data_IF_613318159297
#
_entry.id   IF_613318159297
#
_cell.length_a   1.000
_cell.length_b   1.000
_cell.length_c   1.000
_cell.angle_alpha   90.00
_cell.angle_beta   90.00
_cell.angle_gamma   90.00
#
_symmetry.space_group_name_H-M   'P 1'
#
loop_
_entity.id
_entity.type
_entity.pdbx_description
1 polymer ?
#
# COMPACT_ATOMS: atom_id res chain seq x y z
N UNK A 1 -7.78 -16.32 -2.14
CA UNK A 1 -6.83 -16.80 -1.48
C UNK A 1 -7.03 -16.71 -0.08
N UNK A 2 -6.93 -17.96 0.90
CA UNK A 2 -7.25 -17.40 2.25
C UNK A 2 -5.82 -16.94 2.90
N UNK A 3 -6.20 -15.93 4.04
CA UNK A 3 -5.11 -15.70 4.92
C UNK A 3 -3.55 -16.51 5.49
N UNK A 4 -3.93 -18.04 5.14
CA UNK A 4 -3.12 -19.26 5.60
C UNK A 4 -2.86 -19.47 4.73
N UNK A 5 -3.01 -19.65 3.42
CA UNK A 5 -2.06 -19.79 2.15
C UNK A 5 -1.38 -18.61 1.61
N UNK A 6 -1.72 -17.42 1.80
CA UNK A 6 -0.88 -16.34 1.51
C UNK A 6 0.33 -16.00 2.49
N UNK A 7 0.06 -16.39 3.92
CA UNK A 7 1.22 -16.48 4.84
C UNK A 7 1.66 -17.67 5.26
N UNK A 8 1.63 -18.70 4.68
CA UNK A 8 2.40 -19.88 3.99
C UNK A 8 3.33 -19.81 2.87
N UNK A 9 2.68 -19.01 1.77
CA UNK A 9 3.57 -18.66 1.01
C UNK A 9 4.80 -17.30 1.21
N UNK A 10 4.26 -16.47 1.80
CA UNK A 10 5.56 -15.08 2.23
C UNK A 10 6.63 -16.20 3.39
N UNK A 11 5.69 -17.29 4.30
CA UNK A 11 7.05 -18.11 5.25
C UNK A 11 8.03 -19.03 3.83
N UNK A 12 7.89 -19.44 3.38
CA UNK A 12 8.77 -20.17 2.36
C UNK A 12 9.03 -19.65 1.35
N UNK A 13 8.57 -18.39 1.11
CA UNK A 13 9.14 -18.14 -0.59
C UNK A 13 9.99 -16.80 0.19
N UNK A 14 10.16 -16.09 1.45
CA UNK A 14 11.22 -15.23 1.99
C UNK A 14 12.03 -16.13 2.49
N UNK A 15 12.17 -17.41 2.89
CA UNK A 15 13.41 -18.51 3.11
C UNK A 15 13.85 -17.89 1.85
N UNK A 16 13.60 -18.47 1.29
CA UNK A 16 14.12 -19.06 -0.37
C UNK A 16 14.65 -18.12 -1.06
N UNK A 17 14.45 -16.95 -0.86
CA UNK A 17 14.59 -15.76 -1.68
C UNK A 17 16.32 -15.23 -1.27
N UNK A 18 16.71 -15.20 -2.58
CA UNK A 18 18.27 -15.37 -2.63
C UNK A 18 19.06 -14.16 -1.49
N UNK A 19 19.36 -13.78 -0.67
CA UNK A 19 20.20 -12.55 0.00
C UNK A 19 20.61 -11.54 -0.85
N UNK A 20 21.44 -11.88 -2.03
CA UNK A 20 22.24 -11.11 -3.13
C UNK A 20 21.41 -10.96 -3.64
N UNK A 21 20.53 -11.86 -4.10
CA UNK A 21 20.04 -11.31 -5.74
C UNK A 21 18.16 -10.72 -5.86
N UNK A 22 17.79 -10.55 -4.76
CA UNK A 22 16.50 -9.64 -4.89
C UNK A 22 16.63 -8.37 -5.00
N UNK A 23 15.96 -7.45 -6.12
CA UNK A 23 15.85 -6.44 -5.92
C UNK A 23 15.26 -5.88 -4.58
N UNK A 24 14.64 -4.14 -4.31
CA UNK A 24 14.16 -3.85 -3.74
C UNK A 24 12.72 -3.91 -4.35
N UNK A 25 12.07 -4.56 -5.20
CA UNK A 25 11.07 -4.56 -5.70
C UNK A 25 10.61 -5.84 -4.80
N UNK A 26 11.31 -6.96 -5.05
CA UNK A 26 11.05 -8.22 -3.95
C UNK A 26 10.76 -7.63 -3.08
N UNK A 27 11.56 -7.45 -2.33
CA UNK A 27 11.53 -6.74 -0.87
C UNK A 27 9.99 -5.93 -0.44
N UNK A 28 9.65 -5.23 -0.87
CA UNK A 28 8.68 -4.51 -1.07
C UNK A 28 7.40 -5.38 -1.27
N UNK A 29 7.22 -6.69 -2.43
CA UNK A 29 5.95 -7.30 -2.10
C UNK A 29 5.63 -7.86 -0.93
N UNK A 30 6.75 -8.59 -0.13
CA UNK A 30 7.40 -8.83 0.96
C UNK A 30 6.18 -8.05 2.47
N UNK A 31 7.21 -6.81 2.09
CA UNK A 31 6.69 -5.70 2.98
C UNK A 31 4.58 -5.77 3.01
N UNK A 32 4.38 -5.77 1.92
CA UNK A 32 2.88 -5.64 1.42
C UNK A 32 2.68 -6.90 1.66
N UNK A 33 2.97 -7.97 1.71
CA UNK A 33 1.93 -8.89 1.86
C UNK A 33 1.84 -9.53 3.63
N UNK A 34 2.93 -8.83 4.25
CA UNK A 34 3.00 -8.67 5.62
C UNK A 34 2.30 -7.74 6.31
N UNK A 35 2.33 -7.20 5.90
CA UNK A 35 1.09 -6.16 6.58
C UNK A 35 -0.16 -6.42 6.13
N UNK A 36 -0.43 -6.53 4.83
CA UNK A 36 -2.19 -7.82 4.79
C UNK A 36 -2.19 -8.55 5.72
N UNK A 37 -1.57 -9.08 6.63
CA UNK A 37 -1.75 -9.93 7.00
C UNK A 37 -1.33 -9.16 9.17
N UNK A 38 -1.50 -8.24 8.61
CA UNK A 38 -1.32 -7.38 10.17
C UNK A 38 0.10 -7.66 10.64
N UNK A 39 0.95 -8.20 10.37
CA UNK A 39 2.37 -8.69 11.20
C UNK A 39 3.23 -7.32 10.12
N UNK A 40 3.03 -6.32 11.38
CA UNK A 40 4.10 -4.99 11.39
C UNK A 40 5.64 -5.64 11.57
N UNK A 41 6.05 -6.16 12.65
CA UNK A 41 6.73 -6.73 12.51
C UNK A 41 7.96 -7.08 11.44
N UNK A 42 7.46 -8.24 10.38
CA UNK A 42 7.89 -8.89 9.80
C UNK A 42 7.86 -7.76 8.71
N UNK A 43 6.80 -7.14 8.19
CA UNK A 43 6.74 -6.00 7.37
C UNK A 43 7.98 -5.16 7.88
N UNK A 44 8.38 -4.51 8.78
CA UNK A 44 9.40 -3.83 9.62
C UNK A 44 11.31 -4.31 9.18
N UNK A 45 11.14 -5.61 9.20
CA UNK A 45 12.18 -6.22 8.51
C UNK A 45 12.45 -6.06 7.08
N UNK A 46 11.76 -6.45 6.50
CA UNK A 46 11.41 -6.80 5.17
C UNK A 46 11.65 -5.35 4.22
N UNK A 47 11.19 -4.25 4.80
CA UNK A 47 11.08 -2.86 4.50
C UNK A 47 12.63 -2.36 5.17
N UNK A 48 12.89 -2.63 6.05
CA UNK A 48 14.26 -2.20 6.19
C UNK A 48 15.62 -3.01 5.19
N UNK A 49 15.34 -3.90 4.98
CA UNK A 49 16.04 -4.63 3.99
C UNK A 49 16.41 -4.15 2.45
N UNK A 50 15.51 -3.59 2.47
CA UNK A 50 15.19 -2.91 0.74
C UNK A 50 16.34 -1.90 1.00
N UNK A 51 16.99 -1.31 2.50
CA UNK A 51 17.88 0.21 1.89
C UNK A 51 18.99 -0.55 1.53
N UNK A 52 19.20 -1.88 1.73
CA UNK A 52 20.87 -2.70 1.61
C UNK A 52 21.02 -1.90 0.11
N UNK A 53 20.06 -1.89 -0.70
CA UNK A 53 20.36 -1.44 -2.39
C UNK A 53 20.08 -0.34 -2.65
N UNK A 54 20.17 0.84 -1.11
CA UNK A 54 20.14 2.43 -1.81
C UNK A 54 21.93 2.76 -1.48
N UNK A 55 23.23 3.35 -2.63
CA UNK A 55 24.05 3.46 -2.24
C UNK A 55 24.69 4.77 -1.97
N UNK A 56 25.61 5.00 -1.28
CA UNK A 56 26.25 6.34 -1.21
C UNK A 56 26.53 6.68 -2.16
N UNK A 57 27.80 8.19 -2.18
CA UNK A 57 27.09 8.83 -1.47
C UNK A 57 25.78 9.84 -1.69
N UNK A 58 25.31 9.68 -2.96
CA UNK A 58 23.93 9.85 -3.58
C UNK A 58 22.55 9.13 -3.35
N UNK A 59 22.68 7.95 -3.09
CA UNK A 59 21.53 7.44 -2.13
C UNK A 59 20.87 6.80 -3.75
N UNK A 60 21.65 6.53 -4.59
CA UNK A 60 21.39 5.92 -5.93
C UNK A 60 20.63 3.91 -5.50
N UNK A 61 19.92 4.15 -6.32
CA UNK A 61 19.70 2.49 -6.03
C UNK A 61 19.72 1.23 -7.28
N UNK A 62 20.47 0.56 -6.55
CA UNK A 62 20.83 -0.25 -7.34
C UNK A 62 19.94 -1.50 -7.79
N UNK A 63 20.18 -2.90 -8.56
CA UNK A 63 19.82 -3.99 -8.38
C UNK A 63 19.92 -5.01 -7.53
N UNK A 64 21.12 -4.66 -6.94
CA UNK A 64 21.79 -5.48 -6.05
C UNK A 64 22.67 -4.32 -5.11
N UNK A 65 22.90 -4.65 -3.46
CA UNK A 65 23.25 -4.24 -2.70
C UNK A 65 24.56 -4.21 -3.11
N UNK A 66 25.61 -3.23 -2.32
CA UNK A 66 27.05 -3.25 -2.17
C UNK A 66 27.61 -4.32 -1.72
N UNK A 67 29.04 -5.46 -2.61
CA UNK A 67 29.72 -6.55 -1.46
C UNK A 67 29.18 -7.71 -2.72
N UNK A 68 28.08 -7.68 -3.14
CA UNK A 68 27.10 -8.84 -3.94
C UNK A 68 28.52 -9.07 -4.92
N UNK A 69 28.69 -10.70 -5.35
CA UNK A 69 29.83 -11.38 -5.75
C UNK A 69 29.68 -10.68 -7.08
N UNK A 70 28.56 -10.19 -8.31
CA UNK A 70 28.47 -9.66 -9.36
C UNK A 70 28.71 -8.35 -9.11
N UNK A 71 29.03 -7.94 -8.56
CA UNK A 71 28.64 -6.23 -8.06
C UNK A 71 27.27 -5.66 -7.55
N UNK A 72 26.88 -4.32 -7.84
CA UNK A 72 25.62 -3.53 -7.25
C UNK A 72 24.75 -3.92 -8.76
N UNK A 73 25.13 -4.17 -9.90
CA UNK A 73 24.06 -4.26 -10.74
C UNK A 73 22.75 -3.53 -11.22
N UNK A 74 22.68 -2.90 -12.48
CA UNK A 74 22.16 -1.82 -12.90
C UNK A 74 21.80 -0.59 -11.62
N UNK A 75 23.00 0.35 -12.20
CA UNK A 75 22.67 1.30 -10.99
C UNK A 75 21.91 2.25 -11.51
N UNK A 76 20.77 3.12 -11.07
CA UNK A 76 19.62 4.00 -11.66
C UNK A 76 18.98 2.96 -11.06
N UNK A 77 18.48 2.08 -10.73
CA UNK A 77 17.71 0.75 -10.94
C UNK A 77 16.43 1.37 -10.09
N UNK A 78 15.65 2.25 -11.11
CA UNK A 78 14.17 2.58 -10.79
C UNK A 78 13.12 1.59 -10.58
N UNK A 79 12.72 0.50 -10.75
CA UNK A 79 12.30 -0.85 -10.23
C UNK A 79 12.12 -0.89 -8.85
N UNK A 80 13.58 -0.69 -8.05
CA UNK A 80 13.77 -0.59 -6.71
C UNK A 80 13.02 0.73 -6.31
N UNK A 81 13.24 1.77 -7.06
CA UNK A 81 12.66 2.93 -6.28
C UNK A 81 11.58 3.11 -6.20
N UNK A 82 10.62 2.12 -7.59
CA UNK A 82 9.06 2.20 -7.61
C UNK A 82 8.86 1.06 -6.64
N UNK A 83 9.55 0.09 -6.21
CA UNK A 83 9.43 -1.00 -4.93
C UNK A 83 9.43 -0.02 -3.66
N UNK A 84 9.84 0.54 -3.55
CA UNK A 84 10.13 1.36 -2.43
C UNK A 84 8.90 2.15 -2.17
N UNK A 85 8.49 3.16 -3.37
CA UNK A 85 6.87 3.74 -3.13
C UNK A 85 5.51 2.65 -2.75
N UNK A 86 5.69 1.99 -3.69
CA UNK A 86 4.74 0.69 -3.79
C UNK A 86 4.42 0.16 -2.21
N UNK A 87 6.04 -0.22 -1.32
CA UNK A 87 5.79 -0.62 -0.28
C UNK A 87 5.05 0.55 0.79
N UNK A 88 5.54 1.68 0.38
CA UNK A 88 4.87 3.28 1.50
C UNK A 88 3.46 3.11 1.18
N UNK A 89 3.04 3.46 0.24
CA UNK A 89 1.50 3.63 -0.50
C UNK A 89 0.79 2.27 -0.43
N UNK A 90 1.02 1.36 -0.83
CA UNK A 90 0.24 -0.03 -0.72
C UNK A 90 0.57 -0.67 0.29
N UNK A 91 1.70 -0.47 1.10
CA UNK A 91 1.87 -1.15 2.43
C UNK A 91 1.66 -0.88 3.53
N UNK A 92 2.47 0.54 4.08
CA UNK A 92 1.79 1.38 5.18
C UNK A 92 0.84 2.26 4.52
N UNK A 93 0.27 2.62 3.77
CA UNK A 93 -0.91 3.39 3.56
C UNK A 93 -2.07 2.33 3.41
N UNK A 94 -1.77 1.56 3.24
CA UNK A 94 -2.59 -0.03 2.96
C UNK A 94 -3.85 0.33 2.33
N UNK A 95 -3.26 1.09 0.97
CA UNK A 95 -4.74 1.68 -0.12
C UNK A 95 -4.46 0.48 -0.97
N UNK A 96 -6.07 0.32 -1.34
CA UNK A 96 -6.17 -0.96 -2.36
C UNK A 96 -7.16 0.26 -2.82
N UNK A 97 -7.50 0.25 -4.31
CA UNK A 97 -8.88 0.28 -5.39
C UNK A 97 -9.39 -0.97 -5.65
N UNK A 98 -10.53 -0.46 -5.13
CA UNK A 98 -12.06 -1.47 -5.82
C UNK A 98 -12.09 -1.62 -6.37
N UNK A 99 -13.05 -1.94 -7.21
CA UNK A 99 -14.10 -1.46 -8.09
C UNK A 99 -14.93 -0.34 -8.36
N UNK A 100 -15.66 -0.37 -7.16
CA UNK A 100 -16.37 1.12 -6.84
C UNK A 100 -15.90 1.89 -4.83
N UNK A 101 -15.36 0.68 -4.35
CA UNK A 101 -14.53 1.78 -3.28
C UNK A 101 -13.12 1.97 -3.05
N UNK A 102 -12.63 2.78 -2.75
CA UNK A 102 -10.85 2.32 -2.65
C UNK A 102 -11.05 2.65 -0.35
N UNK A 103 -10.36 1.12 -0.37
CA UNK A 103 -10.16 1.13 0.98
C UNK A 103 -8.43 1.64 1.33
N UNK A 104 -8.44 1.79 2.48
CA UNK A 104 -7.31 2.24 3.53
C UNK A 104 -7.26 1.18 4.58
N UNK A 105 -5.57 0.96 4.96
CA UNK A 105 -5.55 0.58 6.19
C UNK A 105 -4.03 0.42 7.04
N UNK A 106 -4.32 1.58 7.27
CA UNK A 106 -2.95 2.18 7.45
C UNK A 106 -1.69 1.90 8.64
N UNK A 107 -0.63 2.11 8.51
CA UNK A 107 0.73 1.84 9.57
C UNK A 107 1.23 3.07 9.34
N UNK A 108 2.30 3.17 11.01
CA UNK A 108 2.62 4.05 10.89
C UNK A 108 4.57 3.55 10.45
N UNK A 109 4.87 4.88 9.66
CA UNK A 109 6.32 4.22 9.39
C UNK A 109 7.42 3.70 10.09
N UNK A 110 8.34 2.48 9.96
CA UNK A 110 9.11 2.61 10.62
C UNK A 110 9.86 3.79 11.65
N UNK A 111 10.30 3.94 12.73
CA UNK A 111 11.39 5.08 13.28
C UNK A 111 10.54 6.36 13.24
N UNK A 112 8.95 6.83 12.32
CA UNK A 112 8.58 7.09 12.94
C UNK A 112 6.72 7.64 13.71
N UNK A 113 6.71 8.74 14.43
CA UNK A 113 5.30 9.02 14.69
C UNK A 113 3.87 9.34 14.18
N UNK A 114 4.66 10.09 13.05
CA UNK A 114 3.71 9.89 12.22
C UNK A 114 3.94 10.75 11.00
N UNK A 115 3.01 10.33 9.86
CA UNK A 115 3.29 10.76 8.38
C UNK A 115 2.20 10.96 7.74
N UNK A 116 2.16 11.29 6.31
CA UNK A 116 1.50 12.18 5.04
C UNK A 116 1.02 11.63 4.04
N UNK A 117 -0.13 11.74 3.90
CA UNK A 117 0.19 11.05 2.17
C UNK A 117 -0.71 12.76 1.07
N UNK A 118 -0.55 13.12 0.77
CA UNK A 118 -1.00 14.09 0.03
C UNK A 118 -1.23 14.42 -1.46
N UNK A 119 -2.84 14.79 -1.58
CA UNK A 119 -3.47 15.05 -2.81
C UNK A 119 -3.12 13.66 -3.47
N UNK A 120 -4.13 12.49 -2.79
CA UNK A 120 -4.50 11.44 -2.95
C UNK A 120 -5.35 11.67 -3.84
N UNK A 121 -5.95 11.17 -5.09
CA UNK A 121 -6.52 11.35 -6.36
C UNK A 121 -7.71 10.11 -6.01
N UNK A 122 -8.86 10.21 -6.30
CA UNK A 122 -9.75 9.65 -6.03
C UNK A 122 -11.08 9.88 -6.80
N UNK A 123 -11.43 9.32 -8.29
CA UNK A 123 -12.22 9.84 -8.82
C UNK A 123 -12.70 11.28 -8.99
N UNK A 124 -11.39 12.15 -8.64
CA UNK A 124 -11.57 13.12 -9.18
C UNK A 124 -11.48 14.54 -7.72
N UNK A 125 -11.80 13.19 -6.91
CA UNK A 125 -11.41 14.21 -5.42
C UNK A 125 -10.22 14.17 -5.02
N UNK A 126 -9.55 14.90 -4.67
CA UNK A 126 -8.28 15.23 -4.33
C UNK A 126 -8.04 15.29 -2.06
N UNK A 127 -7.15 14.04 -1.59
CA UNK A 127 -7.53 13.74 -0.50
C UNK A 127 -6.25 14.24 0.46
N UNK A 128 -6.10 14.41 1.42
CA UNK A 128 -4.81 14.87 2.28
C UNK A 128 -5.05 13.63 3.40
N UNK A 129 -4.09 12.15 3.82
CA UNK A 129 -4.43 11.86 5.03
C UNK A 129 -2.81 12.15 5.68
N UNK A 130 -3.15 12.19 7.04
CA UNK A 130 -2.15 11.88 8.16
C UNK A 130 -2.38 11.01 9.33
N UNK A 131 -1.59 10.49 9.19
CA UNK A 131 -1.31 8.57 9.81
C UNK A 131 -0.52 8.72 11.13
N UNK A 132 -1.20 8.53 12.75
CA UNK A 132 -0.54 9.03 13.37
C UNK A 132 -0.72 6.75 14.09
N UNK A 133 0.17 7.07 15.37
CA UNK A 133 -0.30 5.70 16.21
C UNK A 133 -1.45 5.13 16.40
N UNK A 134 -2.54 5.69 16.40
CA UNK A 134 -3.81 5.62 17.03
C UNK A 134 -4.61 6.11 15.99
N UNK A 135 -4.62 7.08 15.34
CA UNK A 135 -5.65 8.21 14.98
C UNK A 135 -4.89 8.00 13.26
N UNK A 136 -6.34 8.30 12.45
CA UNK A 136 -5.80 8.56 10.49
C UNK A 136 -6.87 9.96 10.79
N UNK A 137 -6.10 11.10 10.30
CA UNK A 137 -6.82 12.58 10.08
C UNK A 137 -6.83 12.45 8.28
N UNK A 138 -8.36 12.78 8.05
CA UNK A 138 -8.59 12.55 6.22
C UNK A 138 -9.03 13.99 6.22
N UNK A 139 -8.26 14.81 5.12
CA UNK A 139 -8.95 15.80 4.73
C UNK A 139 -9.14 15.58 3.17
N UNK A 140 -10.61 16.70 3.17
CA UNK A 140 -11.11 16.32 1.92
C UNK A 140 -10.59 18.18 1.09
N UNK A 141 -9.66 17.79 0.12
CA UNK A 141 -9.24 19.22 -0.29
C UNK A 141 -9.56 19.68 -1.38
N UNK A 142 -10.39 19.08 -2.27
CA UNK A 142 -11.29 19.03 -3.40
C UNK A 142 -12.46 18.39 -4.14
N UNK A 143 -13.74 18.59 -3.80
CA UNK A 143 -14.72 18.11 -4.38
C UNK A 143 -15.10 18.14 -5.77
N UNK A 144 -14.79 17.89 -6.77
CA UNK A 144 -14.64 18.21 -7.93
C UNK A 144 -16.60 18.60 -8.32
N UNK A 145 -17.47 18.05 -7.52
CA UNK A 145 -19.15 18.34 -7.97
C UNK A 145 -19.53 19.23 -6.98
N UNK A 146 -18.70 19.64 -5.60
CA UNK A 146 -19.51 20.33 -4.78
C UNK A 146 -20.69 19.47 -4.09
N UNK A 147 -21.06 18.44 -4.26
CA UNK A 147 -22.40 17.91 -3.56
C UNK A 147 -22.19 16.90 -2.49
N UNK A 148 -20.91 16.45 -1.74
CA UNK A 148 -20.68 15.58 -0.99
C UNK A 148 -20.62 14.34 -0.67
N UNK A 149 -20.84 13.91 -2.02
CA UNK A 149 -21.26 12.53 -2.40
C UNK A 149 -20.19 11.56 -2.04
N UNK A 150 -18.74 11.93 -1.71
CA UNK A 150 -18.00 11.00 -0.99
C UNK A 150 -18.04 10.91 0.45
N UNK A 151 -18.17 9.54 1.11
CA UNK A 151 -18.08 8.98 1.97
C UNK A 151 -16.80 7.82 2.57
N UNK A 152 -16.76 8.42 3.80
CA UNK A 152 -15.91 7.94 4.23
C UNK A 152 -16.44 6.93 5.44
N UNK A 153 -16.29 5.65 5.03
CA UNK A 153 -16.13 4.67 6.62
C UNK A 153 -15.36 4.22 7.02
N UNK A 154 -15.49 3.95 8.74
CA UNK A 154 -14.31 3.78 9.36
C UNK A 154 -15.11 2.17 10.19
N UNK A 155 -14.36 1.39 9.89
CA UNK A 155 -14.83 -0.13 10.41
C UNK A 155 -14.33 -0.20 12.33
N UNK A 156 -13.18 0.55 12.89
CA UNK A 156 -12.51 0.57 13.88
C UNK A 156 -13.80 1.26 14.94
N UNK A 157 -14.36 2.76 14.25
CA UNK A 157 -15.50 3.09 14.90
C UNK A 157 -16.82 2.93 14.87
N UNK A 158 -17.19 1.78 13.70
CA UNK A 158 -18.23 2.03 12.73
C UNK A 158 -19.05 3.47 12.54
N UNK A 159 -18.36 4.41 11.98
CA UNK A 159 -18.87 5.69 11.87
C UNK A 159 -18.60 6.01 9.95
N UNK A 160 -19.90 6.64 9.71
CA UNK A 160 -19.64 7.34 8.48
C UNK A 160 -19.97 8.53 8.26
N UNK A 161 -18.95 9.00 7.60
CA UNK A 161 -18.72 10.80 7.81
C UNK A 161 -19.06 10.76 5.94
N UNK A 162 -19.75 11.96 5.98
CA UNK A 162 -19.73 12.62 4.34
C UNK A 162 -18.72 13.55 4.40
N UNK A 163 -17.47 13.65 3.39
CA UNK A 163 -16.39 14.88 3.34
C UNK A 163 -17.31 15.77 2.75
N UNK A 164 -17.44 17.01 3.32
CA UNK A 164 -17.52 18.48 3.03
C UNK A 164 -16.26 18.71 2.84
N UNK A 165 -15.71 19.57 1.47
CA UNK A 165 -14.75 20.42 1.08
C UNK A 165 -14.01 21.01 2.43
N UNK A 166 -12.71 21.42 2.65
CA UNK A 166 -12.16 21.62 3.39
C UNK A 166 -12.21 21.02 4.69
N UNK A 167 -12.91 19.70 5.47
CA UNK A 167 -13.45 19.43 6.08
C UNK A 167 -12.40 18.40 6.93
N UNK A 168 -11.74 17.95 8.07
CA UNK A 168 -10.71 17.02 8.69
C UNK A 168 -12.20 16.43 9.34
N UNK A 169 -11.84 14.77 8.85
CA UNK A 169 -12.43 13.82 9.50
C UNK A 169 -11.26 13.16 10.24
N UNK A 170 -11.55 12.98 11.73
CA UNK A 170 -10.56 11.79 12.51
C UNK A 170 -11.23 10.71 12.84
N UNK A 171 -10.59 9.22 12.47
CA UNK A 171 -10.53 8.14 12.89
C UNK A 171 -10.18 7.56 13.60
N UNK A 172 -10.30 6.46 14.55
CA UNK A 172 -9.76 5.54 14.76
C UNK A 172 -9.02 5.04 14.07
N UNK A 173 -7.33 4.62 13.86
CA UNK A 173 -6.33 4.26 12.76
C UNK A 173 -6.59 2.39 12.86
N UNK A 174 -7.30 2.15 11.52
CA UNK A 174 -7.59 0.48 11.15
C UNK A 174 -8.05 1.28 9.72
N UNK A 175 -8.90 -0.02 9.75
CA UNK A 175 -9.37 -0.11 8.29
C UNK A 175 -10.49 0.82 8.19
N UNK A 176 -10.37 1.60 6.72
CA UNK A 176 -11.36 2.43 6.38
C UNK A 176 -11.73 2.53 4.85
N UNK A 177 -12.94 2.98 4.38
CA UNK A 177 -13.38 2.56 3.49
C UNK A 177 -13.46 4.11 2.78
N UNK A 178 -13.29 4.30 1.53
CA UNK A 178 -14.19 5.18 0.80
C UNK A 178 -14.93 5.22 -0.42
N UNK A 179 -16.14 5.40 -0.18
CA UNK A 179 -17.35 5.36 -1.68
C UNK A 179 -17.75 6.32 -1.84
N UNK A 180 -18.87 6.38 -2.85
CA UNK A 180 -19.54 7.53 -3.76
C UNK A 180 -21.23 7.01 -2.56
N UNK A 181 -21.82 8.17 -1.86
CA UNK A 181 -22.98 7.79 -2.03
C UNK A 181 -23.93 7.58 -3.30
N UNK A 182 -23.83 7.75 -4.37
CA UNK A 182 -24.84 7.75 -5.51
C UNK A 182 -24.31 6.39 -5.96
N UNK A 183 -23.40 5.54 -5.98
CA UNK A 183 -23.26 3.90 -5.93
C UNK A 183 -24.45 3.36 -5.27
N UNK A 184 -25.39 3.22 -4.07
CA UNK A 184 -26.05 3.16 -3.05
C UNK A 184 -25.78 1.88 -2.96
N UNK A 185 -24.49 1.30 -2.86
CA UNK A 185 -24.00 0.29 -2.27
C UNK A 185 -23.30 0.53 -0.81
N UNK A 186 -24.09 0.35 0.63
CA UNK A 186 -23.33 0.99 1.72
C UNK A 186 -21.76 -0.11 1.36
N UNK A 187 -20.84 -0.27 2.00
CA UNK A 187 -19.69 -1.20 2.49
C UNK A 187 -20.28 -1.87 3.45
N UNK A 188 -20.24 -3.11 3.91
CA UNK A 188 -20.75 -3.74 4.67
C UNK A 188 -19.36 -4.30 5.41
N UNK A 189 -19.18 -4.34 6.89
CA UNK A 189 -18.12 -5.29 7.34
C UNK A 189 -17.95 -6.55 6.49
N UNK A 190 -16.86 -7.04 6.19
CA UNK A 190 -16.59 -8.10 5.23
C UNK A 190 -17.21 -9.20 6.12
N UNK A 191 -18.13 -10.33 5.67
CA UNK A 191 -18.38 -11.04 6.66
C UNK A 191 -16.78 -12.10 6.58
N UNK A 192 -16.67 -12.83 7.56
CA UNK A 192 -15.72 -13.91 7.93
C UNK A 192 -15.90 -14.78 6.49
N UNK A 193 -15.12 -15.44 6.06
CA UNK A 193 -14.96 -15.78 4.56
C UNK A 193 -15.44 -17.09 4.95
N UNK A 194 -16.68 -17.43 4.31
CA UNK A 194 -17.25 -18.83 4.10
C UNK A 194 -16.89 -18.94 3.10
N UNK A 195 -16.45 -20.08 3.12
CA UNK A 195 -15.57 -20.68 1.98
C UNK A 195 -16.51 -21.03 0.61
N UNK A 196 -16.36 -19.95 -0.57
CA UNK A 196 -16.55 -19.78 -1.70
C UNK A 196 -15.82 -18.77 -2.50
N UNK A 197 -15.07 -19.47 -3.40
CA UNK A 197 -14.59 -18.93 -4.33
C UNK A 197 -14.90 -17.33 -5.02
N UNK A 198 -14.11 -16.99 -5.20
CA UNK A 198 -14.32 -15.67 -6.34
C UNK A 198 -13.18 -15.72 -7.50
N UNK A 199 -13.03 -15.58 -8.50
CA UNK A 199 -12.08 -15.21 -9.42
C UNK A 199 -11.72 -13.63 -8.96
N UNK A 200 -10.44 -13.07 -8.74
CA UNK A 200 -9.37 -12.43 -9.53
C UNK A 200 -8.01 -12.88 -9.13
N UNK A 201 -7.34 -13.73 -9.95
CA UNK A 201 -6.33 -13.91 -10.23
C UNK A 201 -6.14 -13.44 -11.61
N UNK A 202 -6.05 -11.87 -11.87
CA UNK A 202 -5.16 -11.00 -13.21
C UNK A 202 -5.43 -9.53 -12.95
N UNK A 203 -4.32 -8.93 -11.63
CA UNK A 203 -3.48 -8.03 -11.99
C UNK A 203 -2.26 -7.52 -11.82
N UNK A 204 -1.93 -8.36 -10.83
CA UNK A 204 -0.39 -8.20 -10.34
C UNK A 204 0.56 -8.75 -11.70
N UNK A 205 0.48 -9.48 -12.96
CA UNK A 205 1.09 -9.69 -13.86
C UNK A 205 1.26 -8.90 -15.07
N UNK A 206 0.18 -7.96 -15.07
CA UNK A 206 -0.23 -7.19 -16.86
C UNK A 206 0.52 -5.90 -16.62
N UNK A 207 0.59 -5.23 -15.21
CA UNK A 207 1.50 -3.91 -15.27
C UNK A 207 3.02 -3.88 -15.65
N UNK A 208 3.35 -4.75 -14.96
CA UNK A 208 5.35 -5.30 -15.53
C UNK A 208 5.41 -5.21 -16.93
N UNK A 209 4.71 -5.42 -17.91
CA UNK A 209 4.82 -5.97 -19.22
C UNK A 209 4.13 -5.28 -20.06
N UNK A 210 3.61 -4.00 -19.81
CA UNK A 210 3.41 -2.72 -20.80
C UNK A 210 4.48 -1.79 -21.04
N UNK A 211 5.11 -1.58 -19.67
CA UNK A 211 6.12 -0.28 -19.69
C UNK A 211 8.01 -0.71 -20.96
N UNK A 212 7.67 -2.38 -20.90
CA UNK A 212 9.37 -2.47 -21.40
C UNK A 212 8.94 -2.47 -23.20
N UNK A 213 7.86 -2.58 -23.30
CA UNK A 213 7.76 -3.22 -25.23
C UNK A 213 7.72 -1.20 -26.12
N UNK A 214 8.18 -0.38 -25.22
CA UNK A 214 7.88 0.65 -26.26
C UNK A 214 9.44 1.31 -26.24
N UNK A 215 10.23 0.62 -25.53
CA UNK A 215 11.97 1.58 -25.73
C UNK A 215 12.70 0.21 -26.12
N UNK A 216 13.13 0.02 -27.14
CA UNK A 216 13.76 -0.98 -27.98
C UNK A 216 12.96 -0.44 -29.75
#
# INVERSE_FOLDING_TARGET
MSQEVRQNDLVIYEELTDKYGPDTGTWSMHTVGWLELGNQEKANEMFSTMFRNVNGPFKIFSEKPPGSPDGQRAVNFITGMGGMLQAVFFGYGGIRQMEKTMEINPYVLPGASSWSILGLKYRGYDLDLEIEDNEVKVTLMHDPDDNDDLVLWSEEDDSRDELEQGQTVTITRGKAVFYMKSDNEIPTAPSPPDGATSLIAQSVLVFMAALFAKLF
#
